data_IF_817710121105
#
_entry.id   IF_817710121105
#
_cell.length_a   1.000
_cell.length_b   1.000
_cell.length_c   1.000
_cell.angle_alpha   90.00
_cell.angle_beta   90.00
_cell.angle_gamma   90.00
#
_symmetry.space_group_name_H-M   'P 1'
#
loop_
_entity.id
_entity.type
_entity.pdbx_description
1 polymer ?
#
# COMPACT_ATOMS: atom_id res chain seq x y z
N UNK A 1 -12.30 -23.43 -7.78
CA UNK A 1 -11.73 -22.12 -8.82
C UNK A 1 -12.21 -20.56 -8.53
N UNK A 2 -13.66 -20.09 -8.78
CA UNK A 2 -14.14 -19.07 -8.54
C UNK A 2 -13.21 -18.99 -6.89
N UNK A 3 -13.63 -19.43 -6.40
CA UNK A 3 -13.31 -18.96 -4.39
C UNK A 3 -11.80 -18.31 -4.89
N UNK A 4 -10.94 -19.21 -4.73
CA UNK A 4 -9.42 -19.39 -5.02
C UNK A 4 -9.24 -17.33 -6.18
N UNK A 5 -9.87 -17.55 -6.73
CA UNK A 5 -9.69 -15.89 -7.74
C UNK A 5 -10.21 -14.93 -7.53
N UNK A 6 -11.41 -15.10 -6.32
CA UNK A 6 -12.23 -13.83 -5.62
C UNK A 6 -13.06 -13.50 -6.38
N UNK A 7 -13.67 -14.40 -7.71
CA UNK A 7 -14.42 -14.08 -8.58
C UNK A 7 -16.06 -13.95 -7.93
N UNK A 8 -16.96 -12.95 -8.56
CA UNK A 8 -18.05 -13.31 -7.72
C UNK A 8 -18.80 -14.48 -8.72
N UNK A 9 -20.12 -15.07 -7.35
CA UNK A 9 -20.45 -16.67 -7.80
C UNK A 9 -21.47 -16.21 -9.15
N UNK A 10 -22.12 -15.26 -9.42
CA UNK A 10 -22.68 -14.83 -10.80
C UNK A 10 -21.33 -15.52 -11.98
N UNK A 11 -20.73 -15.45 -11.88
CA UNK A 11 -20.06 -15.87 -13.23
C UNK A 11 -20.19 -17.31 -13.44
N UNK A 12 -20.70 -18.42 -11.69
CA UNK A 12 -20.14 -19.97 -12.21
C UNK A 12 -21.41 -20.06 -13.43
N UNK A 13 -22.23 -19.43 -13.61
CA UNK A 13 -23.20 -19.75 -15.03
C UNK A 13 -22.00 -19.92 -15.89
N UNK A 14 -21.38 -18.97 -16.37
CA UNK A 14 -20.44 -18.83 -17.58
C UNK A 14 -18.74 -19.51 -17.22
N UNK A 15 -18.93 -20.03 -16.05
CA UNK A 15 -17.82 -21.37 -16.29
C UNK A 15 -18.53 -22.43 -16.50
N UNK A 16 -19.35 -22.84 -15.90
CA UNK A 16 -20.36 -24.03 -16.57
C UNK A 16 -20.41 -24.23 -17.65
N UNK A 17 -20.40 -23.30 -18.54
CA UNK A 17 -21.30 -23.01 -19.69
C UNK A 17 -19.43 -23.06 -20.68
N UNK A 18 -18.59 -22.34 -20.04
CA UNK A 18 -17.29 -22.52 -20.85
C UNK A 18 -16.75 -23.81 -20.42
N UNK A 19 -16.83 -24.60 -19.82
CA UNK A 19 -16.69 -25.71 -19.03
C UNK A 19 -17.14 -26.95 -20.32
N UNK A 20 -18.48 -26.94 -20.29
CA UNK A 20 -19.48 -27.58 -21.56
C UNK A 20 -19.15 -27.59 -22.59
N UNK A 21 -18.68 -26.20 -23.26
CA UNK A 21 -18.41 -26.20 -24.76
C UNK A 21 -16.77 -26.39 -24.64
N UNK A 22 -16.25 -26.33 -23.93
CA UNK A 22 -14.24 -27.02 -23.49
C UNK A 22 -15.11 -28.77 -23.73
N UNK A 23 -15.77 -29.28 -23.84
CA UNK A 23 -16.02 -30.51 -23.93
C UNK A 23 -16.26 -31.40 -22.29
N UNK A 24 -16.28 -30.41 -21.46
CA UNK A 24 -16.67 -31.48 -20.19
C UNK A 24 -17.65 -31.92 -19.66
N UNK A 25 -17.95 -32.77 -19.17
CA UNK A 25 -19.28 -33.39 -18.73
C UNK A 25 -19.92 -32.48 -17.32
N UNK A 26 -20.61 -31.47 -17.47
CA UNK A 26 -20.98 -30.81 -16.55
C UNK A 26 -22.77 -30.78 -15.82
N UNK A 27 -22.78 -31.96 -16.35
CA UNK A 27 -24.29 -32.37 -16.03
C UNK A 27 -25.75 -31.33 -16.86
N UNK A 28 -26.45 -31.52 -16.80
CA UNK A 28 -28.09 -30.51 -17.19
C UNK A 28 -28.32 -29.70 -15.26
N UNK A 29 -27.57 -30.08 -14.66
CA UNK A 29 -28.83 -28.93 -13.29
C UNK A 29 -27.32 -28.21 -12.20
N UNK A 30 -28.13 -27.83 -11.51
CA UNK A 30 -26.85 -26.71 -10.31
C UNK A 30 -25.53 -25.97 -10.78
N UNK A 31 -26.55 -25.33 -11.56
CA UNK A 31 -25.65 -24.36 -13.14
C UNK A 31 -25.42 -22.85 -12.24
N UNK A 32 -26.38 -22.57 -11.36
CA UNK A 32 -26.58 -21.51 -11.26
C UNK A 32 -26.11 -20.86 -9.95
N UNK A 33 -26.01 -19.17 -9.35
CA UNK A 33 -25.22 -18.75 -8.67
C UNK A 33 -25.85 -19.40 -6.76
N UNK A 34 -27.05 -19.75 -7.01
CA UNK A 34 -27.64 -20.26 -5.55
C UNK A 34 -26.89 -21.37 -5.37
N UNK A 35 -26.69 -22.56 -6.18
CA UNK A 35 -26.06 -24.07 -6.35
C UNK A 35 -24.51 -23.53 -5.57
N UNK A 36 -23.80 -22.62 -6.83
CA UNK A 36 -22.17 -22.75 -6.11
C UNK A 36 -22.25 -22.15 -4.81
N UNK A 37 -23.36 -21.39 -3.82
CA UNK A 37 -23.59 -20.59 -2.65
C UNK A 37 -23.38 -21.47 -2.10
N UNK A 38 -24.60 -22.55 -2.42
CA UNK A 38 -24.33 -24.47 -1.19
C UNK A 38 -23.24 -25.16 -1.21
N UNK A 39 -22.48 -24.79 -2.62
CA UNK A 39 -21.75 -25.68 -2.25
C UNK A 39 -20.63 -25.43 -1.58
N UNK A 40 -20.24 -23.89 -0.93
CA UNK A 40 -19.58 -23.36 0.06
C UNK A 40 -19.56 -24.05 1.06
N UNK A 41 -20.13 -24.57 1.89
CA UNK A 41 -20.48 -25.37 3.34
C UNK A 41 -20.14 -27.05 3.05
N UNK A 42 -20.07 -27.85 1.87
CA UNK A 42 -19.56 -29.37 2.25
C UNK A 42 -18.22 -28.85 1.79
N UNK A 43 -17.78 -27.97 0.97
CA UNK A 43 -16.18 -27.34 0.63
C UNK A 43 -15.77 -27.20 1.69
N UNK A 44 -16.07 -26.29 2.60
CA UNK A 44 -15.60 -25.59 3.86
C UNK A 44 -15.22 -26.89 4.93
N UNK A 45 -16.48 -27.79 4.97
CA UNK A 45 -16.26 -28.48 5.29
C UNK A 45 -15.00 -29.76 5.52
N UNK A 46 -15.15 -30.02 3.90
CA UNK A 46 -13.06 -30.94 3.42
C UNK A 46 -12.64 -30.19 3.80
N UNK A 47 -12.17 -29.36 3.27
CA UNK A 47 -11.21 -27.97 3.75
C UNK A 47 -10.73 -28.09 5.49
N UNK A 48 -11.43 -28.23 5.73
CA UNK A 48 -11.16 -27.79 7.58
C UNK A 48 -10.96 -29.05 8.30
N UNK A 49 -11.40 -30.22 7.37
CA UNK A 49 -10.97 -31.93 7.48
C UNK A 49 -9.90 -32.00 7.42
N UNK A 50 -9.28 -31.11 6.44
CA UNK A 50 -8.11 -31.67 5.62
C UNK A 50 -6.77 -31.15 6.51
N UNK A 51 -7.25 -29.84 6.54
CA UNK A 51 -6.84 -28.79 7.45
C UNK A 51 -6.05 -29.63 9.31
N UNK A 52 -7.24 -29.91 9.47
CA UNK A 52 -7.34 -30.80 11.32
C UNK A 52 -6.19 -31.63 10.82
N UNK A 53 -6.37 -32.87 9.93
CA UNK A 53 -5.47 -33.68 9.55
C UNK A 53 -4.28 -33.03 9.59
N UNK A 54 -3.75 -32.19 8.69
CA UNK A 54 -2.36 -32.34 8.51
C UNK A 54 -2.02 -31.50 9.79
N UNK A 55 -2.76 -30.52 10.36
CA UNK A 55 -2.08 -30.22 12.12
C UNK A 55 -2.04 -31.21 13.35
N UNK A 56 -2.56 -32.26 13.03
CA UNK A 56 -2.84 -33.12 13.51
C UNK A 56 -1.36 -33.93 13.47
N UNK A 57 -0.88 -34.32 12.20
CA UNK A 57 -0.45 -35.17 12.20
C UNK A 57 1.40 -35.37 11.81
N UNK A 58 2.25 -35.79 12.57
CA UNK A 58 3.28 -35.39 12.79
C UNK A 58 4.18 -35.52 11.09
N UNK A 59 4.82 -34.47 10.58
CA UNK A 59 6.28 -34.19 9.40
C UNK A 59 6.44 -35.46 9.59
N UNK A 60 6.79 -35.99 8.16
CA UNK A 60 7.60 -37.22 8.07
C UNK A 60 9.16 -36.82 8.42
N UNK A 61 9.71 -35.74 7.79
CA UNK A 61 10.69 -35.11 7.98
C UNK A 61 11.59 -35.03 9.73
N UNK A 62 10.47 -34.69 10.64
CA UNK A 62 10.72 -34.23 11.57
C UNK A 62 10.42 -34.89 12.93
N UNK A 63 9.12 -35.91 12.49
CA UNK A 63 8.57 -36.55 13.84
C UNK A 63 7.32 -35.66 14.34
N UNK A 64 7.55 -34.63 14.25
CA UNK A 64 6.85 -33.36 15.03
C UNK A 64 5.55 -33.13 14.60
N UNK A 65 4.64 -32.60 15.51
CA UNK A 65 3.46 -31.83 14.20
C UNK A 65 3.79 -30.42 14.24
N UNK A 66 3.13 -29.78 13.05
CA UNK A 66 3.70 -28.51 11.99
C UNK A 66 3.99 -27.22 13.26
N UNK A 67 4.64 -26.69 13.13
CA UNK A 67 5.16 -25.40 14.33
C UNK A 67 4.71 -24.57 13.60
N UNK A 68 3.80 -23.30 14.12
CA UNK A 68 3.05 -22.41 13.57
C UNK A 68 3.29 -21.02 13.82
N UNK A 69 3.30 -19.79 13.19
CA UNK A 69 3.01 -18.68 13.52
C UNK A 69 1.88 -18.28 13.54
N UNK A 70 1.26 -17.58 14.76
CA UNK A 70 0.23 -16.95 14.52
C UNK A 70 -0.05 -15.77 14.51
N UNK A 71 -1.12 -15.62 13.08
CA UNK A 71 -1.11 -13.64 12.74
C UNK A 71 -2.65 -13.67 12.89
N UNK A 72 -2.30 -12.48 13.82
CA UNK A 72 -4.47 -12.07 13.88
C UNK A 72 -3.99 -10.32 13.36
N UNK A 73 -5.12 -10.17 13.17
CA UNK A 73 -5.41 -8.70 12.97
C UNK A 73 -6.48 -8.52 12.19
N UNK A 74 -7.08 -6.89 13.00
CA UNK A 74 -8.69 -6.46 12.82
C UNK A 74 -9.23 -6.00 11.26
N UNK A 75 -10.20 -6.27 11.00
CA UNK A 75 -10.68 -5.34 9.56
C UNK A 75 -12.59 -4.80 10.01
N UNK A 76 -12.69 -3.30 10.23
CA UNK A 76 -13.89 -3.22 9.74
C UNK A 76 -14.73 -3.07 9.16
N UNK A 77 -15.54 -3.78 8.59
CA UNK A 77 -16.81 -3.60 7.44
C UNK A 77 -17.82 -2.99 7.67
N UNK A 78 -17.99 -2.05 7.09
CA UNK A 78 -19.56 -1.05 7.70
C UNK A 78 -19.71 -1.23 9.40
N UNK A 79 -20.95 -1.87 9.61
CA UNK A 79 -21.50 -1.72 11.15
C UNK A 79 -20.37 -3.25 11.82
N UNK A 80 -19.56 -3.60 11.43
CA UNK A 80 -19.11 -5.07 12.59
C UNK A 80 -17.62 -5.00 12.44
N UNK A 81 -16.54 -4.77 13.12
CA UNK A 81 -15.63 -5.44 12.96
C UNK A 81 -15.04 -7.04 13.27
N UNK A 82 -14.31 -7.79 11.93
CA UNK A 82 -13.88 -8.93 12.53
C UNK A 82 -12.45 -9.16 12.53
N UNK A 83 -12.32 -10.33 13.46
CA UNK A 83 -10.88 -10.33 13.68
C UNK A 83 -10.46 -11.80 12.55
N UNK A 84 -9.41 -11.24 11.88
CA UNK A 84 -8.53 -12.25 10.95
C UNK A 84 -7.59 -12.85 12.14
N UNK A 85 -7.42 -14.58 11.54
CA UNK A 85 -6.71 -15.50 12.46
C UNK A 85 -6.18 -16.39 11.28
N UNK A 86 -4.96 -16.44 11.34
CA UNK A 86 -4.25 -17.12 10.61
C UNK A 86 -2.88 -17.96 10.86
N UNK A 87 -2.65 -18.89 10.40
CA UNK A 87 -1.60 -19.28 10.49
C UNK A 87 -0.46 -19.68 9.46
N UNK A 88 0.46 -19.26 9.85
CA UNK A 88 1.76 -19.50 8.99
C UNK A 88 2.21 -20.44 9.40
N UNK A 89 2.80 -21.89 8.24
CA UNK A 89 3.37 -23.08 9.00
C UNK A 89 4.16 -24.00 7.79
N UNK A 90 5.01 -24.48 8.06
CA UNK A 90 6.01 -24.95 7.12
C UNK A 90 5.30 -26.42 6.87
N UNK A 91 5.06 -26.38 4.72
CA UNK A 91 4.56 -27.73 4.53
C UNK A 91 5.82 -27.64 3.23
N UNK A 92 6.59 -29.30 3.89
CA UNK A 92 7.54 -29.32 3.18
C UNK A 92 6.99 -30.12 1.47
N UNK A 93 5.48 -30.74 1.73
CA UNK A 93 5.52 -31.26 0.43
C UNK A 93 4.17 -30.60 -0.32
N UNK A 94 3.79 -28.99 -0.06
CA UNK A 94 3.13 -28.02 -0.59
C UNK A 94 3.40 -27.64 -1.77
N UNK A 95 3.26 -26.57 -2.22
CA UNK A 95 3.48 -25.67 -3.82
C UNK A 95 4.18 -25.02 -3.36
N UNK A 96 4.48 -24.90 -1.85
CA UNK A 96 5.19 -23.58 -1.35
C UNK A 96 5.73 -23.98 -0.16
N UNK A 97 6.56 -23.45 0.43
CA UNK A 97 7.46 -24.28 1.42
C UNK A 97 6.59 -23.61 2.77
N UNK A 98 6.40 -22.54 2.39
CA UNK A 98 6.08 -21.54 3.89
C UNK A 98 4.08 -21.56 3.07
N UNK A 99 3.21 -21.86 4.00
CA UNK A 99 1.72 -21.59 3.67
C UNK A 99 1.30 -20.86 4.68
N UNK A 100 0.13 -20.37 4.18
CA UNK A 100 -0.89 -19.39 4.72
C UNK A 100 -2.29 -19.49 5.12
N UNK A 101 -2.59 -20.16 6.28
CA UNK A 101 -3.88 -20.97 6.65
C UNK A 101 -5.09 -19.83 7.42
N UNK A 102 -5.86 -19.47 7.16
CA UNK A 102 -6.39 -18.77 7.77
C UNK A 102 -7.94 -19.90 8.64
N UNK A 103 -7.61 -19.83 9.71
CA UNK A 103 -8.29 -20.64 10.47
C UNK A 103 -9.45 -20.04 11.77
N UNK A 104 -10.15 -18.99 11.35
CA UNK A 104 -10.48 -18.31 12.09
C UNK A 104 -11.45 -16.94 11.57
N UNK A 105 -12.40 -16.10 11.48
CA UNK A 105 -13.23 -14.64 11.01
C UNK A 105 -14.04 -14.38 11.97
N UNK A 106 -13.97 -14.48 13.18
CA UNK A 106 -15.15 -14.29 14.25
C UNK A 106 -15.51 -12.65 14.27
N UNK A 107 -16.45 -12.44 14.05
CA UNK A 107 -17.02 -11.09 14.61
C UNK A 107 -16.92 -10.42 15.75
N UNK A 108 -16.56 -9.20 16.32
CA UNK A 108 -16.67 -8.72 17.93
C UNK A 108 -17.76 -7.63 17.60
N UNK A 109 -18.57 -8.49 18.45
CA UNK A 109 -20.07 -7.60 18.56
C UNK A 109 -19.80 -7.20 19.78
N UNK A 110 -19.10 -6.98 21.05
CA UNK A 110 -19.10 -6.83 21.65
C UNK A 110 -17.33 -5.77 22.28
N UNK A 111 -17.57 -5.62 21.32
CA UNK A 111 -16.06 -4.79 21.35
C UNK A 111 -14.39 -5.88 20.98
N UNK A 112 -13.48 -5.11 21.27
CA UNK A 112 -12.08 -6.02 20.79
C UNK A 112 -11.43 -5.58 22.07
N UNK A 113 -11.97 -5.85 23.96
CA UNK A 113 -10.96 -6.34 24.25
C UNK A 113 -10.03 -7.69 24.42
N UNK A 114 -8.78 -7.37 24.72
CA UNK A 114 -7.69 -8.32 24.93
C UNK A 114 -8.08 -9.85 25.42
N UNK A 115 -9.34 -9.76 26.32
CA UNK A 115 -9.89 -11.24 26.99
C UNK A 115 -10.68 -11.96 25.27
N UNK A 116 -11.41 -11.19 25.29
CA UNK A 116 -12.15 -11.64 23.96
C UNK A 116 -11.47 -11.82 22.77
N UNK A 117 -10.70 -11.22 22.51
CA UNK A 117 -9.55 -11.46 21.09
C UNK A 117 -8.50 -12.98 21.35
N UNK A 118 -8.22 -12.64 22.81
CA UNK A 118 -7.78 -14.25 23.18
C UNK A 118 -8.54 -15.56 23.03
N UNK A 119 -9.56 -15.23 23.23
CA UNK A 119 -10.79 -16.22 23.49
C UNK A 119 -11.02 -16.70 21.80
N UNK A 120 -11.28 -15.69 21.32
CA UNK A 120 -11.30 -15.89 19.94
C UNK A 120 -10.44 -16.77 18.83
N UNK A 121 -9.41 -16.02 19.17
CA UNK A 121 -7.79 -17.30 18.91
C UNK A 121 -8.00 -18.41 19.26
N UNK A 122 -8.10 -19.01 20.73
CA UNK A 122 -7.96 -20.11 21.53
C UNK A 122 -9.55 -20.88 20.81
N UNK A 123 -10.48 -20.48 20.30
CA UNK A 123 -11.37 -21.26 19.49
C UNK A 123 -11.05 -21.43 18.46
N UNK A 124 -10.77 -20.57 17.73
CA UNK A 124 -10.29 -20.55 16.36
C UNK A 124 -9.08 -22.09 16.24
N UNK A 125 -8.09 -22.01 17.33
CA UNK A 125 -7.31 -22.86 17.18
C UNK A 125 -7.73 -24.43 17.77
N UNK A 126 -8.69 -24.43 18.70
CA UNK A 126 -9.24 -25.48 19.38
C UNK A 126 -10.27 -26.10 18.14
N UNK A 127 -11.19 -25.23 17.33
CA UNK A 127 -11.87 -25.84 15.95
C UNK A 127 -10.56 -26.73 15.14
N UNK A 128 -9.52 -26.48 15.05
CA UNK A 128 -8.96 -26.95 14.18
C UNK A 128 -8.23 -27.96 14.70
N UNK A 129 -8.06 -28.51 15.91
CA UNK A 129 -7.30 -29.18 16.28
C UNK A 129 -5.82 -28.98 16.82
N UNK A 130 -5.32 -27.64 16.79
CA UNK A 130 -4.32 -27.13 16.61
C UNK A 130 -4.09 -26.87 18.47
N UNK A 131 -3.14 -27.83 19.07
CA UNK A 131 -2.79 -27.55 20.29
C UNK A 131 -1.36 -26.21 20.75
N UNK A 132 -1.63 -25.66 21.55
CA UNK A 132 -0.74 -24.13 21.68
C UNK A 132 0.57 -24.70 22.06
N UNK A 133 0.94 -25.49 22.23
CA UNK A 133 2.22 -26.14 21.76
C UNK A 133 3.56 -26.06 20.59
N UNK A 134 2.36 -25.85 19.68
CA UNK A 134 2.54 -25.61 18.38
C UNK A 134 2.95 -24.33 17.82
N UNK A 135 2.63 -23.87 18.68
CA UNK A 135 2.53 -22.26 18.42
C UNK A 135 4.37 -21.55 18.62
N UNK A 136 4.43 -21.57 17.47
CA UNK A 136 6.36 -20.88 18.40
C UNK A 136 6.15 -19.32 18.35
N UNK A 137 5.60 -18.51 17.75
CA UNK A 137 5.78 -16.88 17.52
C UNK A 137 4.29 -16.59 17.05
N UNK A 138 4.21 -15.47 17.50
CA UNK A 138 2.86 -14.71 16.89
C UNK A 138 3.34 -13.19 16.40
N UNK A 139 2.47 -12.66 15.29
CA UNK A 139 2.75 -11.77 14.94
C UNK A 139 1.65 -11.28 14.46
N UNK A 140 1.54 -9.56 15.07
CA UNK A 140 0.36 -8.91 15.50
C UNK A 140 0.03 -7.52 14.89
N UNK A 141 -1.10 -6.78 14.82
CA UNK A 141 -0.08 -5.36 14.71
C UNK A 141 -0.33 -4.80 15.99
N UNK A 142 -0.03 -3.79 16.09
CA UNK A 142 -0.04 -2.61 17.21
C UNK A 142 -1.20 -2.50 18.79
N UNK A 143 -2.16 -2.28 17.84
CA UNK A 143 -3.94 -2.98 18.85
C UNK A 143 -3.59 -4.23 19.96
N UNK A 144 -3.21 -5.26 18.89
CA UNK A 144 -3.14 -6.45 19.48
C UNK A 144 -1.64 -6.11 20.96
N UNK A 145 -0.60 -5.52 20.73
CA UNK A 145 0.37 -5.78 21.43
C UNK A 145 -0.10 -4.46 22.71
N UNK A 146 -0.65 -3.53 22.77
CA UNK A 146 -1.12 -2.68 23.47
C UNK A 146 -2.02 -3.63 24.17
N UNK A 147 -2.52 -4.74 24.38
CA UNK A 147 -3.74 -5.14 24.58
C UNK A 147 -3.46 -6.64 25.22
N UNK A 148 -1.83 -6.79 25.30
CA UNK A 148 -1.36 -7.66 26.11
C UNK A 148 -1.17 -9.18 25.83
N UNK A 149 -1.82 -9.15 24.28
CA UNK A 149 -2.46 -10.58 23.25
C UNK A 149 -1.55 -11.99 24.08
N UNK A 150 -0.33 -11.38 23.89
CA UNK A 150 0.96 -12.68 24.06
C UNK A 150 0.67 -12.98 25.34
N UNK A 151 0.80 -12.30 26.60
CA UNK A 151 0.69 -12.64 27.97
C UNK A 151 -0.83 -13.71 28.82
N UNK A 152 -1.94 -12.69 27.92
CA UNK A 152 -3.26 -12.88 28.20
C UNK A 152 -3.14 -14.40 27.43
N UNK A 153 -2.78 -14.76 26.24
CA UNK A 153 -2.40 -16.10 25.61
C UNK A 153 -1.95 -17.36 26.08
N UNK A 154 -0.59 -16.61 26.15
CA UNK A 154 0.39 -17.79 27.52
C UNK A 154 -0.50 -17.75 28.77
N UNK A 155 -1.03 -17.20 29.30
CA UNK A 155 -1.62 -17.53 30.54
C UNK A 155 -2.93 -18.42 30.19
N UNK A 156 -3.97 -18.25 29.06
CA UNK A 156 -4.86 -19.08 29.11
C UNK A 156 -4.27 -20.53 28.17
N UNK A 157 -3.27 -20.69 27.87
CA UNK A 157 -2.53 -21.99 27.29
C UNK A 157 -1.48 -22.57 28.50
N UNK A 158 -1.40 -21.92 29.60
CA UNK A 158 -0.76 -22.28 30.94
C UNK A 158 0.73 -22.38 30.17
N UNK A 159 1.23 -21.29 29.12
CA UNK A 159 2.24 -21.16 28.73
C UNK A 159 3.15 -20.63 29.49
N UNK A 160 4.54 -20.35 30.19
CA UNK A 160 5.52 -19.66 30.93
C UNK A 160 5.39 -18.22 30.41
N UNK A 161 5.69 -17.14 30.59
CA UNK A 161 5.69 -16.18 30.37
C UNK A 161 6.52 -15.70 29.57
N UNK A 162 6.16 -14.86 28.23
CA UNK A 162 7.30 -15.08 27.23
C UNK A 162 8.05 -15.60 26.35
N UNK A 163 7.41 -16.95 26.54
CA UNK A 163 7.43 -18.41 25.35
C UNK A 163 6.97 -18.07 24.56
N UNK A 164 6.03 -17.64 24.08
CA UNK A 164 5.76 -17.30 22.52
C UNK A 164 6.25 -16.25 22.10
N UNK A 165 7.22 -16.03 21.84
CA UNK A 165 7.97 -14.35 21.33
C UNK A 165 6.73 -13.56 20.50
N UNK A 166 6.11 -12.63 20.35
CA UNK A 166 5.35 -11.56 19.55
C UNK A 166 6.08 -11.06 18.59
N UNK A 167 5.98 -10.69 17.22
CA UNK A 167 6.52 -9.53 16.41
C UNK A 167 5.62 -8.86 15.99
N UNK A 168 5.72 -7.14 15.82
CA UNK A 168 5.35 -6.54 15.60
C UNK A 168 4.95 -6.81 13.88
N UNK A 169 3.67 -6.46 13.16
CA UNK A 169 3.79 -6.24 11.70
C UNK A 169 4.48 -5.14 11.67
N UNK A 170 5.54 -5.61 10.37
CA UNK A 170 6.34 -4.94 10.06
C UNK A 170 5.56 -3.80 9.35
N UNK A 171 4.43 -4.29 7.95
CA UNK A 171 3.95 -3.63 7.22
C UNK A 171 3.33 -2.27 8.03
N UNK A 172 2.74 -2.44 8.99
CA UNK A 172 2.06 -1.77 9.86
C UNK A 172 2.92 -0.31 10.76
N UNK A 173 4.09 -1.02 11.09
CA UNK A 173 5.21 -0.07 11.65
C UNK A 173 5.90 0.69 10.40
N UNK A 174 5.98 0.50 9.63
CA UNK A 174 6.29 1.15 8.04
C UNK A 174 5.50 2.39 8.02
N UNK A 175 4.03 2.23 7.88
CA UNK A 175 2.91 2.83 7.66
C UNK A 175 3.26 3.85 9.10
N UNK A 176 2.89 3.51 10.56
CA UNK A 176 3.11 4.59 11.74
C UNK A 176 4.51 5.02 11.49
N UNK A 177 5.48 5.30 10.93
CA UNK A 177 6.54 5.67 10.63
C UNK A 177 6.67 6.87 9.27
N UNK A 178 5.90 6.51 8.57
CA UNK A 178 5.37 7.12 7.64
C UNK A 178 4.27 8.79 7.88
N UNK A 179 3.44 7.58 9.02
CA UNK A 179 2.60 8.87 9.18
C UNK A 179 2.88 9.59 10.11
N UNK A 180 3.57 9.24 10.84
CA UNK A 180 4.63 10.37 12.21
C UNK A 180 5.71 11.02 11.55
N UNK A 181 6.28 10.67 10.82
CA UNK A 181 7.17 11.75 9.94
C UNK A 181 6.40 12.66 9.13
N UNK A 182 5.75 12.57 8.57
CA UNK A 182 4.69 13.25 7.36
C UNK A 182 4.08 14.10 8.55
N UNK A 183 3.98 14.02 9.81
CA UNK A 183 3.18 15.36 10.95
C UNK A 183 4.41 15.61 11.55
N UNK A 184 5.34 15.99 10.95
CA UNK A 184 6.49 16.47 11.78
C UNK A 184 6.21 18.44 11.21
N UNK A 185 6.41 19.48 11.80
CA UNK A 185 6.62 20.67 11.37
C UNK A 185 7.44 20.65 10.07
N UNK A 186 8.66 20.32 10.18
CA UNK A 186 9.80 20.56 9.46
C UNK A 186 9.43 20.09 7.77
N UNK A 187 8.22 18.52 7.49
CA UNK A 187 7.92 18.46 6.88
C UNK A 187 5.97 19.09 6.26
N UNK A 188 5.95 20.17 6.66
CA UNK A 188 4.49 20.74 6.35
C UNK A 188 4.39 20.87 4.88
N UNK A 189 5.69 20.97 4.14
CA UNK A 189 5.06 21.06 2.66
C UNK A 189 5.01 20.00 1.85
N UNK A 190 4.54 18.47 2.79
CA UNK A 190 4.34 17.14 2.31
C UNK A 190 3.20 17.41 2.39
N UNK A 191 2.15 17.97 3.35
CA UNK A 191 0.98 17.94 2.81
C UNK A 191 0.99 19.01 1.85
N UNK A 192 1.25 19.89 1.62
CA UNK A 192 0.90 20.73 0.36
C UNK A 192 0.43 19.64 -1.20
N UNK A 193 1.69 18.98 -1.33
CA UNK A 193 2.18 18.33 -2.02
C UNK A 193 1.11 17.11 -1.97
N UNK A 194 0.82 16.52 -0.75
CA UNK A 194 -0.47 15.79 -0.57
C UNK A 194 -2.00 16.59 -0.74
N UNK A 195 -2.37 17.42 -0.58
CA UNK A 195 -3.45 18.19 -1.33
C UNK A 195 -4.04 18.85 -2.66
N UNK A 196 -2.45 18.76 -3.00
CA UNK A 196 -2.09 18.69 -4.73
C UNK A 196 -2.80 17.70 -5.50
N UNK A 197 -2.23 16.83 -4.95
CA UNK A 197 -2.92 15.02 -5.27
C UNK A 197 -4.56 15.13 -4.90
N UNK A 198 -4.95 15.37 -3.81
CA UNK A 198 -5.94 15.01 -3.43
C UNK A 198 -6.78 15.81 -4.19
N UNK A 199 -6.59 17.23 -4.39
CA UNK A 199 -7.33 18.34 -5.30
C UNK A 199 -7.40 17.68 -6.69
N UNK A 200 -6.69 17.16 -7.52
CA UNK A 200 -6.59 16.51 -8.60
C UNK A 200 -7.23 15.06 -8.70
N UNK A 201 -7.37 14.64 -8.04
CA UNK A 201 -7.72 13.05 -7.79
C UNK A 201 -9.14 13.51 -7.51
N UNK A 202 -9.54 14.41 -6.85
CA UNK A 202 -11.40 14.93 -6.61
C UNK A 202 -11.65 15.89 -7.67
N UNK A 203 -10.91 16.33 -8.50
CA UNK A 203 -11.12 16.75 -9.69
C UNK A 203 -11.75 15.87 -10.94
N UNK A 204 -10.64 14.73 -10.70
CA UNK A 204 -10.96 13.63 -12.14
C UNK A 204 -11.21 12.49 -11.73
N UNK A 205 -11.36 12.32 -10.37
CA UNK A 205 -12.23 10.79 -9.90
C UNK A 205 -13.70 10.51 -10.52
N UNK A 206 -14.26 11.89 -10.95
CA UNK A 206 -15.82 11.31 -11.41
C UNK A 206 -16.26 11.71 -12.60
N UNK A 207 -16.90 11.67 -13.17
CA UNK A 207 -17.97 11.84 -14.38
C UNK A 207 -16.76 11.91 -15.94
N UNK A 208 -17.59 13.54 -16.31
CA UNK A 208 -17.12 13.18 -17.76
C UNK A 208 -15.49 13.19 -17.53
N UNK A 209 -14.70 14.17 -16.29
CA UNK A 209 -13.33 14.73 -16.75
C UNK A 209 -12.89 13.26 -16.23
N UNK A 210 -12.80 12.26 -16.04
CA UNK A 210 -11.89 10.97 -16.22
C UNK A 210 -12.01 10.43 -17.05
N UNK A 211 -13.40 10.61 -18.15
CA UNK A 211 -13.11 10.31 -19.50
C UNK A 211 -12.27 10.51 -20.08
N UNK A 212 -12.29 12.12 -20.15
CA UNK A 212 -11.87 12.81 -21.13
C UNK A 212 -10.38 12.35 -20.69
N UNK A 213 -9.69 12.62 -19.75
CA UNK A 213 -8.67 12.14 -18.94
C UNK A 213 -7.59 10.96 -19.93
N UNK A 214 -8.60 10.11 -20.22
CA UNK A 214 -8.49 8.46 -20.75
C UNK A 214 -8.42 8.88 -22.05
N UNK A 215 -9.29 9.53 -22.72
CA UNK A 215 -9.41 10.33 -23.77
C UNK A 215 -7.30 10.99 -24.57
N UNK A 216 -7.33 11.69 -23.51
CA UNK A 216 -6.25 12.48 -24.30
C UNK A 216 -5.07 11.80 -23.70
N UNK A 217 -4.99 10.58 -22.88
CA UNK A 217 -3.66 9.94 -22.69
C UNK A 217 -4.04 9.05 -23.90
N UNK A 218 -5.12 8.44 -24.11
CA UNK A 218 -4.73 7.60 -25.65
C UNK A 218 -4.10 8.48 -26.69
N UNK A 219 -4.83 9.70 -26.66
CA UNK A 219 -4.81 10.50 -27.81
C UNK A 219 -3.02 11.11 -28.38
N UNK A 220 -2.28 11.07 -26.63
CA UNK A 220 -1.10 11.24 -26.66
C UNK A 220 -0.41 9.84 -26.87
N UNK A 221 -1.08 8.84 -27.11
CA UNK A 221 -0.07 7.59 -26.87
C UNK A 221 0.74 6.85 -26.01
N UNK A 222 0.02 7.76 -24.48
CA UNK A 222 0.34 7.42 -23.15
C UNK A 222 -0.44 6.49 -22.55
N UNK A 223 -0.16 5.28 -21.82
CA UNK A 223 -0.41 4.54 -20.76
C UNK A 223 -1.26 4.98 -20.07
N UNK A 224 -2.55 4.83 -19.98
CA UNK A 224 -3.92 5.59 -18.51
C UNK A 224 -3.74 4.71 -17.65
N UNK A 225 -2.98 5.54 -16.38
CA UNK A 225 -3.03 5.39 -15.25
C UNK A 225 -3.94 5.64 -14.11
N UNK A 226 -5.09 5.46 -13.55
CA UNK A 226 -5.76 5.87 -12.69
C UNK A 226 -5.16 6.59 -11.73
N UNK A 227 -6.05 7.42 -11.77
CA UNK A 227 -5.67 8.22 -10.50
C UNK A 227 -5.65 7.48 -8.92
N UNK A 228 -5.13 7.68 -7.76
CA UNK A 228 -5.68 7.16 -6.52
C UNK A 228 -5.55 8.58 -5.61
N UNK A 229 -6.13 8.14 -4.72
CA UNK A 229 -6.42 9.02 -3.63
C UNK A 229 -5.38 8.27 -2.36
N UNK A 230 -5.06 9.23 -1.32
CA UNK A 230 -4.66 8.39 0.10
C UNK A 230 -5.73 7.60 0.54
N UNK A 231 -4.85 6.56 0.90
CA UNK A 231 -5.80 5.81 2.08
C UNK A 231 -5.41 5.30 3.53
N UNK A 232 -5.96 5.77 4.44
CA UNK A 232 -5.56 5.49 5.98
C UNK A 232 -4.96 4.39 6.21
N UNK A 233 -5.52 3.25 5.39
CA UNK A 233 -5.34 1.81 5.76
C UNK A 233 -4.12 0.83 4.73
N UNK A 234 -4.05 1.66 3.59
CA UNK A 234 -3.17 1.34 2.65
C UNK A 234 -1.86 2.18 2.82
N UNK A 235 -0.77 1.43 2.95
CA UNK A 235 0.61 2.03 3.94
C UNK A 235 1.03 2.52 2.52
N UNK A 236 2.71 3.24 2.87
CA UNK A 236 3.72 3.58 2.13
C UNK A 236 3.51 3.46 0.48
N UNK A 237 3.34 2.15 0.16
CA UNK A 237 2.99 1.49 -1.52
C UNK A 237 2.01 2.58 -2.04
N UNK A 238 0.41 2.93 -1.46
CA UNK A 238 -0.53 3.73 -2.00
C UNK A 238 0.23 4.92 -2.38
N UNK A 239 0.72 5.36 -1.59
CA UNK A 239 1.11 7.15 -1.63
C UNK A 239 1.98 6.92 -2.84
N UNK A 240 3.03 6.16 -2.95
CA UNK A 240 3.91 5.74 -3.90
C UNK A 240 2.96 5.67 -5.11
N UNK A 241 2.36 4.92 -5.25
CA UNK A 241 1.46 5.06 -6.22
C UNK A 241 0.53 6.34 -7.12
N UNK A 242 0.20 7.13 -5.86
CA UNK A 242 -0.30 8.25 -6.05
C UNK A 242 0.28 9.11 -6.77
N UNK A 243 1.23 9.16 -5.85
CA UNK A 243 2.53 10.20 -6.24
C UNK A 243 2.96 10.09 -8.07
N UNK A 244 3.17 8.71 -8.10
CA UNK A 244 3.90 8.32 -9.63
C UNK A 244 2.81 8.48 -10.79
N UNK A 245 1.40 8.40 -10.06
CA UNK A 245 0.58 8.00 -11.66
C UNK A 245 0.23 9.36 -11.51
N UNK A 246 -0.03 10.58 -10.68
CA UNK A 246 -0.04 11.60 -10.94
C UNK A 246 1.25 13.06 -11.25
N UNK A 247 2.47 12.06 -11.55
CA UNK A 247 3.68 12.74 -12.01
C UNK A 247 3.85 12.06 -13.40
N UNK A 248 3.13 10.72 -13.69
CA UNK A 248 2.93 10.35 -15.03
C UNK A 248 2.10 10.98 -16.12
N UNK A 249 0.72 11.49 -15.50
CA UNK A 249 -0.30 11.95 -16.10
C UNK A 249 -0.31 13.00 -16.35
N UNK A 250 0.84 14.02 -15.73
CA UNK A 250 0.88 15.36 -15.79
C UNK A 250 0.79 16.25 -16.59
N UNK A 251 0.78 15.32 -17.91
CA UNK A 251 0.76 16.24 -19.60
C UNK A 251 -0.75 16.08 -19.81
N UNK A 252 -1.24 14.41 -19.43
CA UNK A 252 -2.66 14.70 -20.20
C UNK A 252 -3.47 15.58 -19.25
N UNK A 253 -2.96 15.52 -17.89
CA UNK A 253 -3.92 16.00 -16.74
C UNK A 253 -3.84 17.83 -17.00
N UNK A 254 -2.55 18.39 -17.72
CA UNK A 254 -2.65 19.57 -18.01
C UNK A 254 -3.63 20.36 -19.37
N UNK A 255 -3.52 18.90 -20.56
CA UNK A 255 -4.33 19.52 -21.19
C UNK A 255 -5.97 19.56 -21.27
N UNK A 256 -6.30 18.59 -20.25
CA UNK A 256 -7.80 18.63 -20.12
C UNK A 256 -7.67 19.77 -18.98
N UNK A 257 -6.88 20.21 -18.24
CA UNK A 257 -7.08 21.69 -17.37
C UNK A 257 -7.27 23.05 -18.85
N UNK A 258 -6.26 22.97 -19.33
CA UNK A 258 -6.33 24.29 -20.24
C UNK A 258 -7.20 24.05 -21.25
N UNK A 259 -8.05 23.27 -21.28
CA UNK A 259 -9.14 22.95 -22.21
C UNK A 259 -10.39 23.47 -21.41
N UNK A 260 -10.59 23.60 -20.44
CA UNK A 260 -11.72 23.70 -19.42
C UNK A 260 -11.41 25.30 -19.29
N UNK A 261 -10.24 25.73 -19.01
CA UNK A 261 -9.74 27.13 -18.93
C UNK A 261 -10.28 27.85 -20.03
N UNK A 262 -9.90 27.64 -21.21
CA UNK A 262 -10.09 28.28 -22.45
C UNK A 262 -11.62 28.36 -23.21
N UNK A 263 -13.02 27.10 -22.29
CA UNK A 263 -13.76 27.42 -22.56
C UNK A 263 -14.74 28.11 -21.69
N UNK A 264 -14.08 28.66 -20.43
CA UNK A 264 -14.75 29.25 -19.36
C UNK A 264 -13.94 30.77 -19.95
N UNK A 265 -12.95 31.12 -20.31
CA UNK A 265 -12.41 32.47 -21.20
C UNK A 265 -13.08 32.66 -22.62
N UNK A 266 -14.12 31.77 -23.34
CA UNK A 266 -14.45 32.14 -24.54
C UNK A 266 -15.84 32.29 -24.17
N UNK A 267 -16.14 31.53 -23.05
CA UNK A 267 -18.15 31.93 -22.44
C UNK A 267 -17.85 33.01 -21.99
N UNK A 268 -16.67 33.52 -21.23
CA UNK A 268 -16.47 35.17 -20.45
C UNK A 268 -16.33 36.01 -21.43
N UNK A 269 -15.78 35.57 -22.78
CA UNK A 269 -16.02 37.10 -24.20
C UNK A 269 -16.99 36.97 -24.47
N UNK A 270 -17.73 35.75 -24.92
CA UNK A 270 -18.94 36.18 -25.33
C UNK A 270 -20.09 36.17 -24.60
N UNK A 271 -20.07 36.23 -23.25
CA UNK A 271 -20.76 37.11 -22.05
C UNK A 271 -20.82 38.79 -22.40
N UNK A 272 -19.16 39.04 -22.10
CA UNK A 272 -19.17 40.38 -22.25
C UNK A 272 -19.42 41.32 -23.82
N UNK A 273 -19.43 40.18 -24.54
CA UNK A 273 -20.07 41.16 -26.02
C UNK A 273 -21.73 41.06 -25.92
N UNK A 274 -22.26 40.38 -24.98
CA UNK A 274 -23.90 40.19 -24.82
C UNK A 274 -24.70 39.28 -25.67
N UNK A 275 -23.83 38.05 -25.84
CA UNK A 275 -23.96 36.77 -27.34
C UNK A 275 -24.59 36.11 -26.58
N UNK A 276 -24.28 35.43 -25.08
CA UNK A 276 -24.86 34.70 -24.36
C UNK A 276 -24.57 34.66 -22.99
N UNK A 277 -25.41 34.76 -21.84
CA UNK A 277 -25.07 34.20 -20.45
C UNK A 277 -24.28 33.28 -19.91
N UNK A 278 -23.22 33.62 -19.62
CA UNK A 278 -22.09 33.18 -18.75
C UNK A 278 -22.65 31.75 -18.14
N UNK A 279 -22.41 30.78 -18.62
CA UNK A 279 -22.69 29.23 -18.00
C UNK A 279 -22.32 28.89 -16.62
N UNK A 280 -22.95 28.77 -15.79
CA UNK A 280 -22.68 28.51 -13.88
C UNK A 280 -21.54 27.27 -14.01
N UNK A 281 -22.06 26.31 -14.81
CA UNK A 281 -21.10 24.67 -14.77
C UNK A 281 -19.68 25.43 -15.44
N UNK A 282 -19.31 25.95 -16.64
CA UNK A 282 -18.26 26.35 -17.02
C UNK A 282 -17.37 27.41 -16.74
N UNK A 283 -18.52 28.23 -15.75
CA UNK A 283 -17.08 29.14 -15.23
C UNK A 283 -16.67 28.44 -13.81
N UNK A 284 -17.57 27.64 -13.16
CA UNK A 284 -16.63 26.55 -11.99
C UNK A 284 -15.91 25.81 -12.41
N UNK A 285 -15.87 24.87 -13.63
CA UNK A 285 -15.18 23.92 -13.70
C UNK A 285 -13.49 25.24 -14.34
N UNK A 286 -13.97 25.95 -15.14
CA UNK A 286 -12.32 27.01 -15.82
C UNK A 286 -12.34 27.25 -13.92
N UNK A 287 -12.95 28.14 -13.23
CA UNK A 287 -12.17 28.13 -12.12
C UNK A 287 -11.40 26.90 -11.34
N UNK A 288 -11.73 26.33 -10.91
CA UNK A 288 -11.29 24.80 -10.30
C UNK A 288 -10.57 24.28 -11.28
N UNK A 289 -10.31 24.16 -12.60
CA UNK A 289 -9.21 23.86 -13.24
C UNK A 289 -7.84 24.90 -13.58
N UNK A 290 -8.25 25.87 -13.08
CA UNK A 290 -6.74 26.95 -13.03
C UNK A 290 -6.56 26.77 -11.48
N UNK A 291 -7.19 26.38 -10.52
CA UNK A 291 -6.97 26.33 -8.92
C UNK A 291 -5.57 25.12 -9.38
N UNK A 292 -6.28 24.17 -9.73
CA UNK A 292 -5.46 22.79 -9.81
C UNK A 292 -4.64 23.22 -10.50
N UNK A 293 -4.35 23.67 -11.53
CA UNK A 293 -3.39 24.31 -12.43
C UNK A 293 -1.98 25.16 -11.53
N UNK A 294 -2.51 26.08 -11.30
CA UNK A 294 -1.65 27.00 -10.58
C UNK A 294 -1.21 26.53 -9.47
N UNK A 295 -1.58 25.02 -8.84
CA UNK A 295 -0.68 24.69 -7.71
C UNK A 295 0.03 23.27 -8.14
N UNK A 296 0.06 22.76 -8.87
CA UNK A 296 0.30 21.42 -9.67
C UNK A 296 1.58 22.23 -10.34
N UNK A 297 1.44 23.17 -11.51
CA UNK A 297 2.59 23.31 -12.83
C UNK A 297 2.98 24.48 -12.10
N UNK A 298 3.91 24.43 -11.06
CA UNK A 298 4.98 25.28 -10.58
C UNK A 298 6.40 24.52 -10.03
N UNK A 299 7.42 25.02 -10.40
CA UNK A 299 8.53 24.65 -10.23
C UNK A 299 8.99 23.76 -8.77
N UNK A 300 8.57 24.43 -7.92
CA UNK A 300 8.94 23.72 -6.62
C UNK A 300 8.41 22.76 -6.46
N UNK A 301 6.66 22.58 -6.60
CA UNK A 301 5.29 21.51 -6.53
C UNK A 301 6.37 19.95 -7.21
N UNK A 302 6.69 20.57 -8.39
CA UNK A 302 7.02 19.28 -9.55
C UNK A 302 8.55 18.45 -8.92
N UNK A 303 9.09 20.03 -8.14
CA UNK A 303 10.75 19.03 -8.06
C UNK A 303 10.32 17.85 -6.29
N UNK A 304 9.52 19.00 -5.85
CA UNK A 304 9.05 18.23 -4.57
C UNK A 304 8.69 16.51 -4.73
N UNK A 305 7.36 16.80 -5.93
CA UNK A 305 6.72 15.35 -6.03
C UNK A 305 7.49 14.62 -6.82
N UNK A 306 8.59 15.28 -7.86
CA UNK A 306 9.74 14.12 -8.31
C UNK A 306 10.45 13.74 -7.41
N UNK A 307 10.94 14.14 -6.10
CA UNK A 307 11.98 13.81 -4.76
C UNK A 307 11.33 13.01 -4.03
N UNK A 308 9.90 12.99 -4.03
CA UNK A 308 9.09 12.27 -2.92
C UNK A 308 8.75 10.69 -3.64
N UNK A 309 8.56 11.05 -5.19
CA UNK A 309 8.19 9.55 -5.41
C UNK A 309 9.99 9.04 -5.57
N UNK A 310 10.72 9.43 -5.61
CA UNK A 310 12.02 8.39 -5.53
C UNK A 310 12.15 8.46 -4.39
N UNK A 311 11.81 8.71 -3.07
CA UNK A 311 11.94 8.19 -1.70
C UNK A 311 11.14 7.24 -1.81
N UNK A 312 9.74 7.54 -2.05
CA UNK A 312 8.48 6.80 -1.73
C UNK A 312 8.70 5.45 -2.39
N UNK A 313 9.60 5.27 -3.83
CA UNK A 313 9.68 3.94 -4.60
C UNK A 313 10.68 3.15 -3.86
N UNK A 314 11.42 3.51 -2.71
CA UNK A 314 11.96 2.51 -1.60
C UNK A 314 11.08 1.89 -1.15
N UNK A 315 10.11 2.62 -0.47
CA UNK A 315 9.54 2.37 0.47
C UNK A 315 7.92 1.03 -0.40
N UNK A 316 7.88 1.30 -1.38
CA UNK A 316 7.34 0.43 -2.49
C UNK A 316 7.72 -1.22 -2.73
N UNK A 317 9.47 -0.97 -2.67
CA UNK A 317 9.98 -2.40 -2.97
C UNK A 317 9.68 -2.96 -1.41
N UNK A 318 10.24 -2.03 -0.29
CA UNK A 318 10.24 -3.32 1.31
C UNK A 318 8.67 -3.39 0.74
N UNK A 319 7.67 -3.30 0.68
CA UNK A 319 6.24 -3.41 0.93
C UNK A 319 6.42 -4.49 0.32
N UNK A 320 6.34 -4.72 -1.66
CA UNK A 320 6.32 -5.69 -1.84
C UNK A 320 7.29 -6.99 -1.45
N UNK A 321 8.20 -6.63 -0.63
CA UNK A 321 9.30 -7.82 -0.47
C UNK A 321 8.58 -8.57 1.02
N UNK A 322 7.81 -7.38 2.07
CA UNK A 322 7.58 -8.19 2.86
C UNK A 322 6.26 -9.15 3.06
N UNK A 323 5.61 -8.27 2.30
CA UNK A 323 4.41 -9.25 1.48
C UNK A 323 4.72 -10.47 0.95
N UNK A 324 5.59 -10.52 0.46
CA UNK A 324 5.96 -12.32 -0.47
C UNK A 324 6.10 -13.47 1.08
N UNK A 325 4.93 -13.94 0.71
CA UNK A 325 4.56 -14.80 2.09
C UNK A 325 5.93 -16.28 1.26
N UNK A 326 6.52 -16.63 0.70
CA UNK A 326 7.38 -17.54 0.61
C UNK A 326 8.70 -17.04 0.71
N UNK A 327 9.10 -15.62 1.44
CA UNK A 327 10.46 -15.27 1.97
C UNK A 327 10.72 -15.88 3.42
N UNK A 328 11.63 -16.26 3.92
CA UNK A 328 12.01 -16.77 5.05
C UNK A 328 12.61 -15.05 5.92
N UNK A 329 11.83 -14.98 6.94
CA UNK A 329 12.71 -13.91 7.56
C UNK A 329 13.98 -13.10 7.42
N UNK A 330 14.70 -14.11 7.60
CA UNK A 330 15.90 -13.18 7.33
C UNK A 330 16.16 -12.80 5.83
N UNK A 331 16.00 -13.53 4.74
CA UNK A 331 15.85 -13.17 3.60
C UNK A 331 14.98 -11.50 3.05
N UNK A 332 13.62 -11.26 4.07
CA UNK A 332 13.00 -10.41 4.37
C UNK A 332 13.54 -9.64 4.90
N UNK A 333 14.09 -9.25 6.00
CA UNK A 333 15.64 -8.81 6.32
C UNK A 333 16.33 -8.10 5.95
N UNK A 334 17.33 -9.11 4.59
CA UNK A 334 18.06 -8.43 3.62
C UNK A 334 17.48 -7.18 3.65
N UNK A 335 16.01 -7.87 2.76
CA UNK A 335 15.87 -6.75 1.59
C UNK A 335 15.15 -5.57 2.42
N UNK A 336 14.78 -5.81 3.73
CA UNK A 336 14.65 -3.99 4.61
C UNK A 336 15.78 -3.53 4.74
N UNK A 337 17.03 -3.93 5.08
CA UNK A 337 18.56 -3.26 5.58
C UNK A 337 18.76 -2.86 3.87
N UNK A 338 18.59 -3.31 2.98
CA UNK A 338 19.10 -2.81 1.64
C UNK A 338 18.48 -1.54 1.19
N UNK A 339 17.02 -1.45 1.48
CA UNK A 339 16.13 -0.21 1.28
C UNK A 339 16.57 1.14 2.58
N UNK A 340 17.07 0.33 3.59
CA UNK A 340 17.22 1.15 4.08
C UNK A 340 18.80 2.25 4.41
N UNK A 341 19.52 0.96 3.81
CA UNK A 341 20.69 1.87 2.75
C UNK A 341 20.30 2.71 1.68
N UNK A 342 19.41 1.86 0.77
CA UNK A 342 18.75 2.99 -0.34
C UNK A 342 18.70 4.52 0.50
N UNK A 343 17.92 4.32 1.29
CA UNK A 343 17.46 5.93 2.06
C UNK A 343 18.66 6.38 2.69
N UNK A 344 19.64 5.82 3.32
CA UNK A 344 20.81 6.41 3.79
C UNK A 344 21.92 7.11 2.69
N UNK A 345 21.87 6.37 1.63
CA UNK A 345 22.51 6.73 0.17
C UNK A 345 21.44 8.32 -0.56
N UNK A 346 20.25 8.40 -0.02
CA UNK A 346 19.43 9.42 -0.35
C UNK A 346 19.61 10.73 0.39
N UNK A 347 20.32 10.87 1.52
CA UNK A 347 21.11 12.15 2.70
C UNK A 347 21.86 12.75 1.45
N UNK A 348 22.12 11.99 1.04
CA UNK A 348 23.06 13.12 -0.38
C UNK A 348 22.54 12.96 -1.63
N UNK A 349 21.94 14.73 -2.24
CA UNK A 349 20.67 14.58 -3.26
C UNK A 349 21.62 14.08 -4.56
N UNK A 350 22.45 14.13 -4.78
CA UNK A 350 23.55 13.43 -5.77
C UNK A 350 23.24 12.08 -6.07
N UNK A 351 22.88 11.64 -4.84
CA UNK A 351 22.72 9.87 -5.06
C UNK A 351 21.77 9.75 -5.99
N UNK A 352 22.19 8.56 -6.95
CA UNK A 352 21.84 7.56 -8.43
C UNK A 352 20.02 7.33 -7.40
N UNK A 353 19.90 6.94 -6.45
CA UNK A 353 18.52 6.96 -5.74
C UNK A 353 17.56 7.87 -5.69
N UNK A 354 17.94 9.37 -6.27
CA UNK A 354 16.88 10.48 -6.89
C UNK A 354 16.28 10.56 -8.21
N UNK A 355 16.64 9.61 -8.88
CA UNK A 355 16.25 9.42 -10.22
C UNK A 355 15.25 10.31 -10.48
N UNK A 356 14.22 9.66 -10.09
CA UNK A 356 13.13 10.90 -11.07
C UNK A 356 13.19 12.23 -10.37
N UNK A 357 14.00 12.55 -9.40
CA UNK A 357 13.99 14.07 -8.90
C UNK A 357 15.24 14.87 -10.08
N UNK A 358 16.07 13.81 -10.61
CA UNK A 358 17.41 14.34 -11.20
C UNK A 358 16.77 14.59 -12.99
N UNK A 359 15.98 13.35 -13.29
CA UNK A 359 15.24 13.42 -14.63
C UNK A 359 14.58 15.03 -14.41
N UNK A 360 13.69 15.19 -13.92
CA UNK A 360 12.54 16.38 -13.84
C UNK A 360 13.49 17.84 -13.42
N UNK A 361 14.46 17.80 -12.79
CA UNK A 361 15.45 19.11 -12.41
C UNK A 361 16.01 18.91 -13.71
N UNK A 362 16.78 18.04 -14.68
CA UNK A 362 17.30 18.11 -15.92
C UNK A 362 16.46 18.69 -16.72
N UNK A 363 15.10 18.43 -16.75
CA UNK A 363 14.23 19.14 -17.93
C UNK A 363 13.85 20.04 -17.60
N UNK A 364 13.64 20.65 -16.22
CA UNK A 364 13.45 21.75 -16.28
C UNK A 364 14.42 22.72 -16.53
N UNK A 365 15.95 22.49 -15.88
CA UNK A 365 17.04 23.21 -16.02
C UNK A 365 17.31 23.60 -17.51
N UNK A 366 17.30 22.48 -18.70
CA UNK A 366 18.02 22.46 -19.95
C UNK A 366 16.78 23.34 -20.41
N UNK A 367 15.52 23.02 -20.57
CA UNK A 367 14.36 23.26 -21.37
C UNK A 367 13.18 23.92 -20.77
N UNK A 368 13.21 24.14 -19.75
CA UNK A 368 11.86 24.77 -18.97
C UNK A 368 10.78 24.14 -18.97
N UNK A 369 10.84 22.25 -18.96
CA UNK A 369 9.55 21.91 -19.71
C UNK A 369 10.27 20.42 -18.81
N UNK A 370 8.87 19.86 -18.94
CA UNK A 370 8.41 18.48 -18.21
C UNK A 370 7.67 17.34 -19.17
N UNK A 371 8.75 16.47 -20.24
CA UNK A 371 7.77 16.07 -20.76
C UNK A 371 6.59 16.50 -22.20
N UNK A 372 8.21 17.48 -22.56
CA UNK A 372 7.26 18.75 -23.36
C UNK A 372 6.46 19.91 -23.28
N UNK A 373 5.65 19.90 -21.82
CA UNK A 373 4.92 20.97 -21.22
C UNK A 373 5.84 21.86 -20.78
N UNK A 374 5.78 23.13 -21.33
CA UNK A 374 6.55 24.59 -20.48
C UNK A 374 5.94 24.60 -18.90
N UNK A 375 6.59 25.03 -18.21
CA UNK A 375 6.54 25.10 -16.82
C UNK A 375 6.74 26.71 -16.66
N UNK A 376 6.03 27.31 -16.38
CA UNK A 376 6.54 28.83 -15.99
C UNK A 376 6.96 28.89 -14.96
N UNK A 377 7.82 29.80 -15.04
CA UNK A 377 8.52 30.55 -13.70
C UNK A 377 7.94 30.96 -12.30
N UNK A 378 6.68 31.53 -12.94
CA UNK A 378 6.03 32.38 -12.12
C UNK A 378 4.53 31.97 -12.38
N UNK A 379 3.69 31.78 -11.70
CA UNK A 379 2.31 31.26 -11.81
C UNK A 379 1.70 32.78 -12.03
N UNK A 380 0.98 33.42 -12.94
CA UNK A 380 -0.24 34.62 -12.83
C UNK A 380 -0.47 34.47 -11.55
N UNK A 381 -0.50 35.27 -10.50
CA UNK A 381 -1.68 35.44 -9.12
C UNK A 381 -2.91 35.34 -9.77
N UNK A 382 -3.80 34.53 -9.06
CA UNK A 382 -5.02 34.21 -9.40
C UNK A 382 -5.82 35.36 -8.44
N UNK A 383 -6.57 35.75 -9.13
CA UNK A 383 -7.46 37.02 -9.14
C UNK A 383 -8.19 36.90 -7.93
N UNK A 384 -8.02 38.28 -7.13
CA UNK A 384 -8.26 38.00 -5.39
C UNK A 384 -10.00 37.58 -4.95
N UNK A 385 -10.55 36.17 -6.01
CA UNK A 385 -12.08 36.41 -6.00
C UNK A 385 -12.33 35.37 -5.61
N UNK A 386 -11.31 34.25 -5.58
CA UNK A 386 -12.34 32.63 -4.65
C UNK A 386 -12.27 32.68 -4.02
N UNK A 387 -13.34 32.17 -3.81
CA UNK A 387 -14.13 31.88 -1.74
C UNK A 387 -13.62 31.04 -1.91
N UNK A 388 -12.28 30.37 -1.73
CA UNK A 388 -11.71 29.16 -0.94
C UNK A 388 -10.42 29.71 -0.39
N UNK A 389 -10.61 30.52 0.49
CA UNK A 389 -9.16 30.95 1.38
C UNK A 389 -9.16 29.91 2.66
N UNK A 390 -8.37 29.08 2.34
CA UNK A 390 -7.81 28.15 2.91
C UNK A 390 -6.99 29.23 4.41
N UNK A 391 -6.72 28.98 5.41
CA UNK A 391 -6.87 30.04 6.29
C UNK A 391 -4.82 29.98 6.49
N UNK A 392 -3.78 29.48 5.83
CA UNK A 392 -2.79 29.57 6.00
C UNK A 392 -1.51 30.01 4.55
N UNK A 393 -2.12 30.64 3.75
CA UNK A 393 -1.79 31.41 2.82
C UNK A 393 -1.53 32.98 3.20
N UNK A 394 -0.85 33.14 3.77
CA UNK A 394 -0.13 34.55 3.96
C UNK A 394 1.17 34.33 3.14
N UNK A 395 0.78 35.06 1.94
CA UNK A 395 1.69 35.36 1.06
C UNK A 395 3.07 36.29 1.84
N UNK A 396 4.27 35.61 2.43
CA UNK A 396 5.80 36.54 2.46
C UNK A 396 5.81 36.73 0.96
N UNK A 397 5.82 37.81 0.98
CA UNK A 397 6.47 38.35 -0.52
C UNK A 397 7.91 38.53 -0.15
N UNK A 398 8.78 37.23 -0.63
CA UNK A 398 9.94 37.44 -0.75
C UNK A 398 10.48 37.18 -1.88
N UNK A 399 10.95 37.94 -2.81
CA UNK A 399 11.34 37.52 -4.04
C UNK A 399 13.06 36.29 -3.83
N UNK A 400 12.65 35.26 -3.48
CA UNK A 400 13.48 34.60 -3.27
C UNK A 400 14.72 34.20 -4.86
N UNK A 401 15.68 33.94 -5.59
CA UNK A 401 15.90 34.08 -6.12
C UNK A 401 16.28 32.36 -6.60
N UNK A 402 15.36 31.93 -7.81
CA UNK A 402 15.79 30.59 -8.16
C UNK A 402 16.21 29.65 -7.40
N UNK A 403 17.36 29.71 -7.46
CA UNK A 403 18.62 28.60 -6.85
C UNK A 403 18.65 28.51 -4.99
N UNK A 404 18.08 29.59 -4.57
CA UNK A 404 17.44 29.35 -3.35
C UNK A 404 16.44 28.47 -3.04
N UNK A 405 15.35 28.30 -3.78
CA UNK A 405 13.71 27.52 -3.88
C UNK A 405 14.38 26.14 -4.59
N UNK A 406 15.21 25.52 -5.14
CA UNK A 406 15.92 24.27 -5.80
C UNK A 406 16.73 23.71 -4.26
N UNK A 407 17.93 24.93 -3.61
CA UNK A 407 18.28 24.25 -2.64
C UNK A 407 17.40 23.69 -1.43
N UNK A 408 16.65 24.90 -0.74
CA UNK A 408 15.58 24.42 -0.40
C UNK A 408 14.98 22.80 -0.62
N UNK A 409 14.65 22.83 -1.65
CA UNK A 409 13.66 21.93 -2.07
C UNK A 409 14.61 20.31 -1.60
N UNK A 410 16.22 20.81 -1.88
CA UNK A 410 16.29 19.18 -1.98
C UNK A 410 17.17 19.38 -0.15
N UNK A 411 17.05 20.36 0.77
CA UNK A 411 17.89 20.13 1.71
C UNK A 411 16.44 19.28 2.53
N UNK A 412 14.96 19.74 1.99
CA UNK A 412 13.93 19.19 2.55
C UNK A 412 13.75 17.67 2.13
N UNK A 413 14.38 17.28 0.89
CA UNK A 413 14.02 15.57 0.49
C UNK A 413 14.96 15.56 1.56
N UNK A 414 16.38 15.72 1.17
CA UNK A 414 17.13 14.83 2.11
C UNK A 414 17.26 14.87 3.77
N UNK A 415 16.47 15.55 4.11
CA UNK A 415 16.15 15.66 5.82
C UNK A 415 14.74 14.44 5.81
N UNK A 416 14.18 14.21 4.78
CA UNK A 416 13.06 13.31 4.62
C UNK A 416 13.94 12.19 4.50
N UNK A 417 14.08 11.62 3.67
CA UNK A 417 15.19 10.57 3.40
C UNK A 417 16.19 10.18 4.38
N UNK A 418 17.06 10.79 5.40
CA UNK A 418 17.58 10.82 6.59
C UNK A 418 16.53 10.40 8.15
N UNK A 419 15.23 11.16 8.24
CA UNK A 419 14.14 11.00 8.92
C UNK A 419 13.69 9.75 8.99
N UNK A 420 13.31 9.62 7.77
CA UNK A 420 12.74 7.76 7.22
C UNK A 420 13.61 6.64 7.99
N UNK A 421 14.95 6.85 7.13
CA UNK A 421 16.23 5.96 7.30
C UNK A 421 16.21 5.78 8.78
N UNK A 422 16.77 6.36 9.33
CA UNK A 422 16.75 6.73 11.00
C UNK A 422 15.90 5.87 12.04
N UNK A 423 14.41 5.86 11.73
CA UNK A 423 13.26 5.95 11.63
C UNK A 423 13.20 4.16 11.78
N UNK A 424 13.59 3.56 10.07
CA UNK A 424 13.05 2.75 9.75
C UNK A 424 14.62 1.50 10.55
N UNK A 425 15.87 1.80 10.44
CA UNK A 425 16.68 1.27 11.45
C UNK A 425 16.68 1.17 12.54
N UNK A 426 16.18 1.45 13.31
CA UNK A 426 15.12 1.86 14.74
C UNK A 426 13.75 0.54 14.65
N UNK A 427 13.87 -0.15 13.79
CA UNK A 427 12.60 -0.65 13.56
C UNK A 427 12.33 -2.17 14.25
N UNK A 428 13.85 -2.96 13.72
CA UNK A 428 14.22 -4.56 14.36
C UNK A 428 14.78 -4.34 15.59
N UNK A 429 13.95 -5.00 16.96
CA UNK A 429 15.30 -5.09 17.84
C UNK A 429 16.11 -5.87 17.89
N UNK A 430 17.37 -6.02 18.80
CA UNK A 430 18.28 -6.59 18.53
C UNK A 430 18.02 -8.16 18.59
N UNK A 431 17.00 -8.65 19.84
CA UNK A 431 16.59 -9.88 20.42
C UNK A 431 15.76 -10.51 18.67
N UNK A 432 15.39 -9.48 18.22
CA UNK A 432 14.69 -9.80 16.58
C UNK A 432 15.27 -10.49 15.90
N UNK A 433 16.63 -9.61 15.62
CA UNK A 433 17.99 -9.51 15.02
C UNK A 433 19.03 -10.98 14.97
N UNK A 434 18.98 -11.11 16.86
CA UNK A 434 19.73 -12.65 17.23
C UNK A 434 18.88 -13.44 16.47
N UNK A 435 17.07 -13.59 16.53
CA UNK A 435 16.61 -14.58 15.92
C UNK A 435 16.44 -14.99 14.80
N UNK A 436 16.35 -13.61 13.85
CA UNK A 436 16.69 -13.90 12.78
C UNK A 436 18.05 -14.39 12.21
N UNK A 437 19.19 -13.77 12.29
CA UNK A 437 20.32 -14.70 12.29
C UNK A 437 20.56 -15.77 12.69
N UNK A 438 20.12 -16.35 14.23
CA UNK A 438 19.81 -17.75 14.36
C UNK A 438 19.37 -18.90 13.42
N UNK A 439 17.96 -18.33 12.69
CA UNK A 439 17.60 -18.94 11.64
C UNK A 439 18.19 -19.37 10.49
N UNK A 440 18.95 -18.23 10.06
CA UNK A 440 20.30 -17.90 8.99
C UNK A 440 21.02 -19.36 8.81
N UNK A 441 21.64 -19.03 10.31
CA UNK A 441 22.60 -20.40 10.32
C UNK A 441 22.30 -21.39 10.77
N UNK A 442 21.40 -21.84 10.74
CA UNK A 442 21.08 -23.64 11.04
C UNK A 442 20.79 -23.51 9.35
N UNK A 443 19.60 -23.14 8.74
CA UNK A 443 19.79 -23.43 7.09
C UNK A 443 20.96 -23.33 6.37
N UNK A 444 21.98 -22.61 6.66
CA UNK A 444 23.31 -22.72 6.26
C UNK A 444 23.98 -23.81 6.26
N UNK A 445 23.95 -24.39 7.69
CA UNK A 445 24.09 -25.81 8.35
C UNK A 445 23.34 -27.10 7.43
N UNK A 446 22.89 -26.54 7.73
CA UNK A 446 21.56 -27.88 6.64
C UNK A 446 22.33 -28.30 4.90
N UNK A 447 22.10 -26.43 4.69
CA UNK A 447 22.84 -26.60 2.89
C UNK A 447 24.01 -27.43 3.67
N UNK A 448 25.04 -27.22 3.97
CA UNK A 448 26.41 -27.47 4.31
C UNK A 448 26.44 -29.56 4.43
N UNK A 449 25.46 -29.29 5.23
CA UNK A 449 25.04 -31.00 5.13
C UNK A 449 24.96 -31.88 4.08
N UNK A 450 23.55 -31.18 3.78
CA UNK A 450 22.97 -31.63 2.17
C UNK A 450 23.83 -31.71 1.38
N UNK A 451 24.52 -30.94 0.86
CA UNK A 451 25.68 -30.81 0.12
C UNK A 451 27.11 -32.00 0.36
N UNK A 452 26.82 -32.18 1.17
CA UNK A 452 28.10 -32.83 1.63
C UNK A 452 27.52 -34.88 1.42
N UNK A 453 26.47 -34.89 1.59
CA UNK A 453 25.67 -35.96 1.28
C UNK A 453 25.36 -36.17 0.11
N UNK A 454 24.84 -35.70 -0.83
CA UNK A 454 24.77 -35.79 -2.52
C UNK A 454 25.86 -35.93 -3.33
N UNK A 455 27.11 -35.96 -2.65
CA UNK A 455 28.30 -36.25 -3.25
C UNK A 455 28.79 -38.08 -2.98
N UNK A 456 27.72 -38.21 -1.89
CA UNK A 456 28.26 -39.99 -2.00
C UNK A 456 27.34 -41.12 -2.13
#
# INVERSE_FOLDING_TARGET
MLVKLGRPFQDYEEQVLTAKIGGSEVGDKHHGKDFATKLLRPLSAVVTEDLKNFFSTPLIQTGFRPKLTLSADGATHKHYTRQFIACVTINPDGENFLETVSIGQPILREGSTGIKLTENIKTSLDEFGIHFSQISSMSCDGVYIARHIQQLFEDQCGAPPGSIPMSHDWLHQLGLIDKNVSKLPEFNWLATITDVCSSVYHLFNWGNLAARLQTQTQDQGLVFKQLQTFSATRFANSRYLVYKNLLDMIVPICSVLEEDITKDEENKSRSLQGIERRHPGVKKRGADALEVKSKLFNRDTLLRLAGVVSIYSVFSKIVKVVQMVHLLPFQRFDAFKSAVTELEEMVDIKSKNFNCYHVVKQSLEESGKIQGLEIPEKFPKAAPNSFLRTRHMRATEESHQDQDLVQKCEDDLTRLAEKLSSRMSNLVSESELERIEAGRQILDVQKILTDRFVGL
#
